data_IF_431175705379
#
_entry.id   IF_431175705379
#
_cell.length_a   1.000
_cell.length_b   1.000
_cell.length_c   1.000
_cell.angle_alpha   90.00
_cell.angle_beta   90.00
_cell.angle_gamma   90.00
#
_symmetry.space_group_name_H-M   'P 1'
#
loop_
_entity.id
_entity.type
_entity.pdbx_description
1 polymer ?
#
# COMPACT_ATOMS: atom_id res chain seq x y z
N UNK A 1 -38.85 -30.93 -0.02
CA UNK A 1 -39.35 -29.69 0.04
C UNK A 1 -39.40 -28.73 1.68
N UNK A 2 -39.95 -29.41 2.48
CA UNK A 2 -40.00 -28.93 3.73
C UNK A 2 -38.17 -28.25 4.42
N UNK A 3 -37.29 -28.81 3.86
CA UNK A 3 -35.78 -28.15 4.19
C UNK A 3 -35.14 -27.08 3.64
N UNK A 4 -36.04 -27.10 2.10
CA UNK A 4 -36.17 -26.23 1.03
C UNK A 4 -37.04 -25.01 1.68
N UNK A 5 -37.72 -24.74 2.04
CA UNK A 5 -38.48 -23.58 2.71
C UNK A 5 -37.96 -22.99 4.08
N UNK A 6 -36.87 -23.85 5.02
CA UNK A 6 -36.43 -22.93 5.93
C UNK A 6 -34.64 -22.82 5.39
N UNK A 7 -34.54 -22.95 3.93
CA UNK A 7 -33.67 -22.35 3.39
C UNK A 7 -33.67 -20.64 2.99
N UNK A 8 -34.69 -20.79 2.50
CA UNK A 8 -35.02 -19.50 1.52
C UNK A 8 -35.93 -18.72 2.75
N UNK A 9 -36.20 -19.28 3.99
CA UNK A 9 -37.23 -18.13 4.84
C UNK A 9 -35.92 -17.58 5.83
N UNK A 10 -34.94 -18.25 5.62
CA UNK A 10 -33.84 -17.77 6.64
C UNK A 10 -32.72 -16.66 5.97
N UNK A 11 -32.56 -16.99 4.60
CA UNK A 11 -32.15 -16.32 3.61
C UNK A 11 -32.68 -14.96 3.45
N UNK A 12 -33.98 -14.51 3.50
CA UNK A 12 -34.90 -13.39 3.14
C UNK A 12 -35.00 -13.03 4.55
N UNK A 13 -34.94 -12.97 5.62
CA UNK A 13 -34.52 -12.53 6.64
C UNK A 13 -33.23 -11.95 7.51
N UNK A 14 -31.96 -12.79 6.79
CA UNK A 14 -31.14 -12.25 6.44
C UNK A 14 -30.95 -10.78 5.66
N UNK A 15 -31.40 -10.71 4.26
CA UNK A 15 -31.01 -10.26 3.89
C UNK A 15 -32.17 -8.87 3.88
N UNK A 16 -33.20 -9.27 4.84
CA UNK A 16 -34.11 -7.74 5.56
C UNK A 16 -33.18 -7.27 6.80
N UNK A 17 -32.21 -7.76 7.60
CA UNK A 17 -31.64 -7.34 8.55
C UNK A 17 -30.70 -5.96 7.98
N UNK A 18 -30.12 -6.41 6.55
CA UNK A 18 -29.11 -5.60 6.36
C UNK A 18 -29.26 -4.45 5.80
N UNK A 19 -30.30 -3.80 5.34
CA UNK A 19 -31.15 -2.90 4.70
C UNK A 19 -31.21 -1.70 5.74
N UNK A 20 -31.43 -1.85 7.16
CA UNK A 20 -31.79 -0.80 7.98
C UNK A 20 -30.85 0.38 7.94
N UNK A 21 -29.48 -0.16 7.66
CA UNK A 21 -28.66 0.96 7.81
C UNK A 21 -28.02 2.17 6.89
N UNK A 22 -29.44 2.69 5.89
CA UNK A 22 -29.23 3.39 4.69
C UNK A 22 -29.61 4.72 5.45
N UNK A 23 -29.25 5.58 6.08
CA UNK A 23 -29.33 6.57 6.53
C UNK A 23 -29.28 7.93 5.52
N UNK A 24 -30.15 8.36 4.74
CA UNK A 24 -30.31 9.70 3.99
C UNK A 24 -30.73 10.58 4.48
N UNK A 25 -29.85 11.74 4.76
CA UNK A 25 -30.58 12.82 5.20
C UNK A 25 -29.89 13.80 4.62
N UNK A 26 -30.91 14.75 3.67
CA UNK A 26 -30.39 15.98 3.10
C UNK A 26 -31.04 17.25 3.57
N UNK A 27 -30.14 18.46 3.84
CA UNK A 27 -30.61 20.04 4.03
C UNK A 27 -29.60 20.34 4.39
N UNK A 28 -29.24 21.57 4.01
CA UNK A 28 -29.35 22.28 2.75
C UNK A 28 -28.55 23.50 2.97
N UNK A 29 -27.54 23.88 1.90
CA UNK A 29 -26.71 25.33 2.24
C UNK A 29 -26.51 26.72 3.03
N UNK A 30 -25.84 27.02 3.36
CA UNK A 30 -25.36 28.39 3.29
C UNK A 30 -23.69 29.03 3.23
N UNK A 31 -23.85 29.89 2.45
CA UNK A 31 -22.57 30.41 2.15
C UNK A 31 -21.49 31.36 3.52
N UNK A 32 -20.66 30.98 3.53
CA UNK A 32 -19.95 32.73 3.80
C UNK A 32 -18.55 31.91 3.76
N UNK A 33 -18.02 33.17 2.80
CA UNK A 33 -16.42 33.21 2.10
C UNK A 33 -16.00 33.97 3.35
N UNK A 34 -14.57 33.14 3.97
CA UNK A 34 -13.94 33.78 4.37
C UNK A 34 -12.20 33.11 3.80
N UNK A 35 -11.95 34.12 2.86
CA UNK A 35 -10.51 33.72 2.61
C UNK A 35 -9.29 33.73 3.68
N UNK A 36 -8.96 31.99 3.64
CA UNK A 36 -7.46 31.88 4.54
C UNK A 36 -6.78 31.69 3.64
N UNK A 37 -5.80 31.93 3.01
CA UNK A 37 -4.85 31.12 2.24
C UNK A 37 -3.95 30.76 3.19
N UNK A 38 -4.37 29.14 4.00
CA UNK A 38 -3.29 28.62 4.29
C UNK A 38 -2.33 27.98 3.62
N UNK A 39 -1.56 28.74 3.45
CA UNK A 39 0.38 28.24 3.02
C UNK A 39 0.49 27.23 3.74
N UNK A 40 0.40 25.80 3.32
CA UNK A 40 0.23 24.90 3.68
C UNK A 40 1.98 25.22 3.55
N UNK A 41 3.02 25.20 4.49
CA UNK A 41 4.41 25.20 4.09
C UNK A 41 4.96 23.69 4.17
N UNK A 42 5.13 23.97 2.66
CA UNK A 42 5.44 22.28 1.76
C UNK A 42 6.53 22.01 3.21
N UNK A 43 6.37 21.16 4.24
CA UNK A 43 7.50 20.49 5.01
C UNK A 43 8.17 19.36 4.18
N UNK A 44 8.93 19.97 3.24
CA UNK A 44 9.93 18.84 2.58
C UNK A 44 10.46 17.50 3.52
N UNK A 45 9.65 16.90 3.51
CA UNK A 45 9.81 15.67 4.19
C UNK A 45 10.93 14.64 3.52
N UNK A 46 12.17 14.63 4.75
CA UNK A 46 12.89 14.15 3.78
C UNK A 46 13.48 12.70 4.39
N UNK A 47 13.40 12.09 3.35
CA UNK A 47 13.16 10.33 3.24
C UNK A 47 14.15 9.79 4.42
N UNK A 48 13.72 8.64 5.05
CA UNK A 48 14.38 8.30 6.17
C UNK A 48 15.20 7.14 4.89
N UNK A 49 16.47 7.17 5.33
CA UNK A 49 17.18 5.66 4.23
C UNK A 49 17.21 4.60 5.01
N UNK A 50 17.11 3.73 4.61
CA UNK A 50 17.05 2.28 4.67
C UNK A 50 17.35 1.28 3.85
N UNK A 51 17.96 0.06 3.73
CA UNK A 51 18.09 -1.17 3.20
C UNK A 51 16.94 -2.06 2.83
N UNK A 52 16.51 -2.60 1.98
CA UNK A 52 15.93 -3.48 1.71
C UNK A 52 15.77 -4.95 2.67
N UNK A 53 16.64 -5.14 2.95
CA UNK A 53 17.50 -6.52 3.95
C UNK A 53 17.06 -5.07 5.46
N UNK A 54 17.36 -4.39 5.60
CA UNK A 54 17.04 -4.11 6.97
C UNK A 54 15.77 -3.92 7.46
N UNK A 55 15.02 -3.18 6.23
CA UNK A 55 13.49 -3.16 6.23
C UNK A 55 13.21 -4.42 6.29
N UNK A 56 13.25 -5.64 5.86
CA UNK A 56 12.71 -7.12 5.93
C UNK A 56 13.02 -7.51 7.26
N UNK A 57 14.00 -6.93 7.98
CA UNK A 57 14.55 -8.15 9.26
C UNK A 57 14.12 -6.88 10.27
N UNK A 58 13.71 -6.13 10.22
CA UNK A 58 12.72 -5.48 11.58
C UNK A 58 11.33 -5.57 11.03
N UNK A 59 10.75 -5.53 9.97
CA UNK A 59 9.24 -6.47 9.78
C UNK A 59 9.39 -8.06 10.71
N UNK A 60 10.27 -8.45 9.95
CA UNK A 60 10.46 -10.35 10.28
C UNK A 60 10.66 -10.45 12.08
N UNK A 61 11.26 -9.49 13.13
CA UNK A 61 11.40 -9.35 13.74
C UNK A 61 10.48 -8.76 14.93
N UNK A 62 9.34 -8.12 14.22
CA UNK A 62 8.31 -7.21 14.75
C UNK A 62 7.84 -6.36 14.22
N UNK A 63 6.04 -6.95 13.25
CA UNK A 63 5.46 -6.18 12.22
C UNK A 63 5.33 -5.16 13.06
N UNK A 64 4.56 -4.95 14.47
CA UNK A 64 3.64 -3.69 14.74
C UNK A 64 5.24 -3.02 15.02
N UNK A 65 6.65 -3.33 15.29
CA UNK A 65 7.15 -2.46 15.29
C UNK A 65 7.78 -1.88 14.06
N UNK A 66 7.69 -2.37 13.08
CA UNK A 66 7.92 -2.17 11.67
C UNK A 66 7.03 -1.09 11.30
N UNK A 67 5.61 -1.45 11.39
CA UNK A 67 4.81 -0.96 11.13
C UNK A 67 4.79 0.97 11.79
N UNK A 68 4.82 0.87 13.25
CA UNK A 68 5.37 2.09 13.90
C UNK A 68 6.45 2.75 12.94
N UNK A 69 7.24 2.10 12.62
CA UNK A 69 9.11 2.75 11.92
C UNK A 69 8.52 3.65 11.16
N UNK A 70 7.94 2.39 10.14
CA UNK A 70 7.89 2.88 8.60
C UNK A 70 7.13 2.99 7.93
N UNK A 71 5.59 2.59 8.57
CA UNK A 71 4.38 2.87 7.74
C UNK A 71 4.43 4.05 7.43
N UNK A 72 3.74 4.41 6.80
CA UNK A 72 3.40 6.25 5.86
C UNK A 72 4.29 6.98 5.98
N UNK A 73 5.77 7.03 6.31
CA UNK A 73 6.73 7.39 6.30
C UNK A 73 7.09 7.52 4.85
N UNK A 74 8.09 8.52 4.07
CA UNK A 74 9.01 8.62 3.30
C UNK A 74 10.02 7.79 3.61
N UNK A 75 10.62 7.25 2.59
CA UNK A 75 11.90 5.83 2.77
C UNK A 75 12.68 6.32 1.54
N UNK A 76 13.89 6.32 1.48
CA UNK A 76 15.33 5.96 0.69
C UNK A 76 15.54 4.77 0.53
N UNK A 77 15.20 3.62 -0.11
CA UNK A 77 15.03 2.36 0.15
C UNK A 77 16.48 2.10 -1.10
N UNK A 78 17.01 1.35 -0.46
CA UNK A 78 18.56 0.96 -1.43
C UNK A 78 17.87 -0.75 -1.54
N UNK A 79 18.36 -1.33 -2.44
CA UNK A 79 18.04 -2.99 -2.37
C UNK A 79 18.46 -3.36 -4.10
N UNK A 80 18.73 -4.84 -3.40
CA UNK A 80 19.03 -5.46 -4.94
C UNK A 80 17.38 -6.24 -5.79
N UNK A 81 16.86 -6.31 -6.99
CA UNK A 81 15.87 -6.59 -7.82
C UNK A 81 16.10 -7.96 -7.41
N UNK A 82 15.04 -8.88 -7.12
CA UNK A 82 14.68 -10.29 -6.82
C UNK A 82 14.21 -10.68 -7.92
N UNK A 83 13.07 -9.74 -8.22
CA UNK A 83 12.23 -10.46 -9.48
C UNK A 83 11.60 -8.83 -10.37
N UNK A 84 10.57 -8.73 -11.33
CA UNK A 84 10.22 -7.67 -12.03
C UNK A 84 9.29 -8.60 -12.53
N UNK A 85 7.61 -8.34 -11.63
CA UNK A 85 6.91 -9.07 -12.05
C UNK A 85 4.90 -8.36 -12.56
N UNK A 86 4.51 -8.71 -13.66
CA UNK A 86 3.47 -7.86 -14.11
C UNK A 86 2.41 -8.10 -13.20
N UNK A 87 2.06 -7.40 -12.23
CA UNK A 87 1.04 -7.05 -11.86
C UNK A 87 -0.57 -7.04 -12.16
N UNK A 88 -1.98 -6.37 -11.76
CA UNK A 88 -3.49 -6.27 -11.78
C UNK A 88 -2.90 -5.30 -12.81
N UNK A 89 -3.61 -4.87 -14.40
CA UNK A 89 -3.31 -4.19 -15.23
C UNK A 89 -2.49 -3.58 -15.75
N UNK A 90 -1.33 -4.68 -15.58
CA UNK A 90 0.11 -4.59 -15.98
C UNK A 90 0.80 -3.61 -15.47
N UNK A 91 0.90 -3.10 -14.21
CA UNK A 91 1.62 -1.91 -13.36
C UNK A 91 2.77 -3.18 -12.55
N UNK A 92 3.74 -2.52 -12.88
CA UNK A 92 5.13 -3.64 -12.61
C UNK A 92 4.83 -3.53 -10.87
N UNK A 93 5.56 -4.58 -10.39
CA UNK A 93 6.03 -4.68 -9.23
C UNK A 93 7.70 -5.23 -9.20
N UNK A 94 8.21 -4.36 -8.09
CA UNK A 94 9.53 -5.05 -7.77
C UNK A 94 9.59 -5.75 -6.82
N UNK A 95 10.14 -6.82 -6.40
CA UNK A 95 10.43 -7.49 -5.54
C UNK A 95 12.13 -7.10 -5.08
N UNK A 96 12.25 -6.77 -4.14
CA UNK A 96 13.75 -6.50 -3.48
C UNK A 96 14.18 -7.41 -2.60
N UNK A 97 15.28 -8.14 -2.99
CA UNK A 97 16.07 -8.97 -1.67
C UNK A 97 15.78 -8.18 -0.15
N UNK A 98 14.98 -8.95 0.66
CA UNK A 98 15.29 -8.82 1.91
C UNK A 98 15.84 -9.79 2.63
N UNK A 99 15.69 -10.73 3.01
CA UNK A 99 16.15 -12.21 3.80
C UNK A 99 16.87 -12.90 2.62
N UNK A 100 16.09 -13.23 1.75
CA UNK A 100 16.79 -14.21 0.78
C UNK A 100 16.09 -14.12 -0.67
N UNK A 101 16.36 -14.07 -2.06
CA UNK A 101 15.37 -14.37 -3.11
C UNK A 101 14.14 -14.15 -2.94
N UNK A 102 13.17 -14.92 -1.98
CA UNK A 102 12.04 -15.63 -1.36
C UNK A 102 11.94 -14.80 -0.66
N UNK A 103 12.33 -14.31 0.67
CA UNK A 103 11.95 -13.54 1.24
C UNK A 103 12.44 -12.16 0.80
N UNK A 104 10.79 -11.21 0.73
CA UNK A 104 11.29 -10.01 -0.39
C UNK A 104 10.62 -8.69 0.58
N UNK A 105 10.88 -7.63 -0.41
CA UNK A 105 10.43 -6.58 0.00
C UNK A 105 9.86 -6.02 -1.43
N UNK A 106 8.40 -5.87 -1.42
CA UNK A 106 7.41 -5.54 -2.24
C UNK A 106 7.35 -4.10 -2.46
N UNK A 107 7.22 -3.51 -3.66
CA UNK A 107 7.72 -2.45 -4.28
C UNK A 107 6.70 -1.78 -5.45
N UNK A 108 5.97 -1.06 -5.45
CA UNK A 108 5.05 -1.11 -6.38
C UNK A 108 4.73 1.40 -6.08
N UNK A 109 4.65 1.23 -7.67
CA UNK A 109 4.30 2.67 -8.00
C UNK A 109 3.53 3.11 -9.37
N UNK A 110 3.31 4.18 -9.89
CA UNK A 110 2.43 4.61 -11.04
C UNK A 110 2.86 4.22 -12.34
N UNK A 111 2.85 4.73 -13.25
CA UNK A 111 2.89 4.49 -14.52
C UNK A 111 4.22 4.79 -14.81
N UNK A 112 4.80 6.08 -14.48
CA UNK A 112 6.85 6.34 -14.30
C UNK A 112 7.53 5.23 -13.86
N UNK A 113 6.90 4.82 -12.71
CA UNK A 113 7.38 3.51 -11.83
C UNK A 113 7.57 2.34 -12.71
N UNK A 114 6.36 2.18 -13.54
CA UNK A 114 6.37 0.88 -14.90
C UNK A 114 7.18 1.02 -15.73
N UNK A 115 7.32 2.01 -15.87
CA UNK A 115 8.06 2.59 -17.06
C UNK A 115 9.75 2.51 -17.06
N UNK A 116 9.94 2.87 -15.82
CA UNK A 116 11.61 2.71 -15.18
C UNK A 116 11.93 1.46 -14.99
N UNK A 117 11.14 0.61 -14.07
CA UNK A 117 10.61 -0.78 -13.89
C UNK A 117 11.29 -1.81 -15.03
N UNK A 118 10.41 -1.36 -16.54
CA UNK A 118 10.78 -2.47 -17.63
C UNK A 118 12.10 -1.99 -17.82
N UNK A 119 13.32 -1.17 -17.60
CA UNK A 119 14.77 -0.83 -18.08
C UNK A 119 15.38 -1.59 -16.94
N UNK A 120 15.12 -2.38 -15.56
CA UNK A 120 15.66 -3.14 -14.93
C UNK A 120 15.62 -4.15 -15.22
N UNK A 121 16.94 -4.69 -14.47
CA UNK A 121 17.00 -6.65 -14.23
C UNK A 121 17.07 -7.16 -13.11
N UNK A 122 16.40 -8.17 -13.11
CA UNK A 122 17.18 -9.23 -11.67
C UNK A 122 18.50 -9.52 -11.85
N UNK A 123 19.21 -9.03 -10.10
CA UNK A 123 20.14 -8.72 -10.01
C UNK A 123 20.81 -7.10 -9.79
N UNK A 124 20.31 -6.54 -10.51
CA UNK A 124 20.62 -4.95 -10.49
C UNK A 124 20.47 -4.65 -8.98
N UNK A 125 21.54 -3.46 -8.47
CA UNK A 125 21.01 -2.03 -7.53
C UNK A 125 20.03 -1.88 -7.92
N UNK A 126 19.30 -1.10 -7.13
CA UNK A 126 18.40 0.00 -7.48
C UNK A 126 18.33 1.21 -5.94
N UNK A 127 18.03 2.27 -5.62
CA UNK A 127 17.70 3.11 -4.94
C UNK A 127 15.94 3.24 -5.85
N UNK A 128 15.34 3.62 -4.53
CA UNK A 128 13.88 4.40 -4.53
C UNK A 128 13.53 5.41 -3.26
N UNK A 129 13.20 6.56 -3.61
CA UNK A 129 11.93 6.95 -3.00
C UNK A 129 10.79 6.40 -2.62
N UNK A 130 9.76 5.79 -1.70
CA UNK A 130 8.94 5.09 -1.40
C UNK A 130 7.95 5.85 -0.10
N UNK A 131 6.69 5.17 -0.05
CA UNK A 131 5.91 5.22 1.51
C UNK A 131 6.00 4.21 1.37
N UNK A 132 5.88 4.22 3.35
CA UNK A 132 5.76 2.95 3.54
C UNK A 132 4.42 2.30 3.67
N UNK A 133 4.18 1.05 3.60
CA UNK A 133 2.99 0.28 3.51
C UNK A 133 2.54 -0.37 4.30
N UNK A 134 2.98 -1.01 5.15
CA UNK A 134 3.30 -1.89 6.27
C UNK A 134 3.66 -3.41 5.67
N UNK A 135 3.14 -4.29 5.80
CA UNK A 135 3.37 -6.37 5.51
C UNK A 135 2.29 -6.45 4.91
N UNK A 136 2.58 -7.55 4.13
CA UNK A 136 1.45 -8.48 3.46
C UNK A 136 2.11 -9.88 3.41
N UNK A 137 1.55 -10.86 4.15
CA UNK A 137 2.16 -12.02 4.21
C UNK A 137 3.58 -12.19 4.18
N UNK A 138 3.89 -11.51 5.34
CA UNK A 138 5.56 -11.81 5.82
C UNK A 138 6.84 -10.64 5.16
N UNK A 139 6.08 -10.22 3.81
CA UNK A 139 6.75 -9.46 3.24
C UNK A 139 6.31 -7.42 3.19
N UNK A 140 7.28 -7.15 3.97
CA UNK A 140 7.28 -5.90 4.16
C UNK A 140 6.78 -5.09 2.64
N UNK A 141 5.77 -4.03 2.40
CA UNK A 141 5.44 -3.35 1.13
C UNK A 141 5.92 -2.11 0.69
N UNK A 142 6.24 -1.10 -0.33
CA UNK A 142 6.14 -0.06 -0.13
C UNK A 142 5.57 0.39 -1.49
N UNK A 143 4.79 1.58 -1.60
CA UNK A 143 4.16 2.42 -2.52
C UNK A 143 4.09 3.42 -2.97
N UNK A 144 3.85 4.06 -4.00
CA UNK A 144 4.34 5.52 -4.53
C UNK A 144 5.31 5.49 -4.73
N UNK A 145 6.11 4.41 -5.17
CA UNK A 145 7.80 4.45 -5.21
C UNK A 145 8.15 5.51 -6.68
N UNK A 146 9.29 5.63 -6.40
CA UNK A 146 9.80 6.88 -7.57
C UNK A 146 11.34 5.80 -7.79
N UNK A 147 11.91 5.15 -9.22
CA UNK A 147 13.12 5.10 -9.16
C UNK A 147 14.42 6.44 -9.32
N UNK A 148 15.36 6.27 -9.05
CA UNK A 148 16.21 7.14 -8.56
C UNK A 148 17.32 6.97 -10.06
#
# INVERSE_FOLDING_TARGET
>A
MKTLLKIVLGLVVLFVLFAIFAGDDTATSDTSAATDTAQVEIETEVPMEVSARTLYQDYDANEVAGDQKYKGKLLQVSGKVASIDSGLGDEANIRLIGKSEFETVMASGDDEFTQKAATLSKGQDVVMICRGDGEIIGSPTLKQCVIQ
#
